data_IF_144832063706
#
_entry.id   IF_144832063706
#
_cell.length_a   1.000
_cell.length_b   1.000
_cell.length_c   1.000
_cell.angle_alpha   90.00
_cell.angle_beta   90.00
_cell.angle_gamma   90.00
#
_symmetry.space_group_name_H-M   'P 1'
#
loop_
_entity.id
_entity.type
_entity.pdbx_description
1 polymer ?
#
# COMPACT_ATOMS: atom_id res chain seq x y z
N UNK A 1 -7.99 -36.09 -7.90
CA UNK A 1 -7.61 -36.34 -9.68
C UNK A 1 -7.63 -34.40 -10.07
N UNK A 2 -7.12 -33.77 -10.40
CA UNK A 2 -7.30 -32.46 -11.02
C UNK A 2 -7.86 -32.75 -12.44
N UNK A 3 -8.81 -31.78 -12.69
CA UNK A 3 -9.55 -31.03 -14.06
C UNK A 3 -8.37 -30.21 -14.14
N UNK A 4 -8.22 -30.04 -15.69
CA UNK A 4 -7.49 -28.96 -16.49
C UNK A 4 -9.00 -28.28 -16.88
N UNK A 5 -8.74 -26.36 -16.60
CA UNK A 5 -9.76 -25.77 -17.23
C UNK A 5 -9.21 -24.90 -18.34
N UNK A 6 -9.55 -25.06 -19.52
CA UNK A 6 -9.72 -23.69 -20.61
C UNK A 6 -10.58 -23.00 -20.65
N UNK A 7 -9.38 -21.51 -20.81
CA UNK A 7 -10.23 -19.96 -20.71
C UNK A 7 -9.96 -19.68 -22.13
N UNK A 8 -10.74 -18.97 -22.87
CA UNK A 8 -10.61 -18.44 -23.67
C UNK A 8 -10.43 -16.83 -23.58
N UNK A 9 -9.87 -15.39 -23.82
CA UNK A 9 -9.99 -14.49 -23.30
C UNK A 9 -9.94 -13.47 -24.32
N UNK A 10 -10.61 -12.45 -24.85
CA UNK A 10 -10.75 -11.50 -26.05
C UNK A 10 -10.77 -10.28 -25.08
N UNK A 11 -9.62 -9.30 -24.66
CA UNK A 11 -9.69 -8.09 -24.48
C UNK A 11 -9.81 -6.55 -25.60
N UNK A 12 -10.39 -5.99 -25.41
CA UNK A 12 -10.50 -4.59 -26.06
C UNK A 12 -10.40 -3.71 -25.28
N UNK A 13 -9.74 -2.88 -25.51
CA UNK A 13 -9.57 -1.25 -24.77
C UNK A 13 -9.76 0.00 -25.77
N UNK A 14 -10.45 0.78 -25.07
CA UNK A 14 -10.87 1.67 -26.23
C UNK A 14 -10.91 3.21 -25.41
N UNK A 15 -10.56 4.35 -26.16
CA UNK A 15 -10.97 5.59 -25.64
C UNK A 15 -12.66 5.64 -24.73
N UNK A 16 -12.65 6.39 -23.36
CA UNK A 16 -13.91 5.91 -23.04
C UNK A 16 -15.02 6.72 -23.51
N UNK A 17 -14.57 7.41 -24.81
CA UNK A 17 -16.17 8.22 -25.44
C UNK A 17 -16.60 7.19 -26.50
N UNK A 18 -15.96 6.06 -26.77
CA UNK A 18 -15.92 4.73 -27.84
C UNK A 18 -17.21 3.81 -26.49
N UNK A 19 -17.65 2.98 -27.70
CA UNK A 19 -18.25 1.93 -27.27
C UNK A 19 -17.83 0.87 -28.31
N UNK A 20 -18.35 -0.23 -27.26
CA UNK A 20 -18.26 -1.84 -28.10
C UNK A 20 -19.45 -2.03 -29.05
N UNK A 21 -19.18 -1.63 -29.87
CA UNK A 21 -20.15 -2.29 -31.62
C UNK A 21 -20.09 -3.72 -31.65
N UNK A 22 -21.40 -3.69 -32.55
CA UNK A 22 -21.93 -5.55 -32.69
C UNK A 22 -20.74 -6.12 -33.94
N UNK A 23 -19.84 -5.27 -34.50
CA UNK A 23 -18.97 -6.05 -35.23
C UNK A 23 -17.92 -6.74 -34.22
N UNK A 24 -17.39 -6.19 -32.78
CA UNK A 24 -16.65 -6.98 -32.15
C UNK A 24 -17.18 -7.95 -31.34
N UNK A 25 -18.59 -7.75 -31.32
CA UNK A 25 -18.95 -8.65 -30.52
C UNK A 25 -18.96 -10.55 -31.60
N UNK A 26 -19.21 -9.71 -32.72
CA UNK A 26 -19.93 -10.83 -33.81
C UNK A 26 -18.60 -11.34 -33.99
N UNK A 27 -17.56 -10.56 -34.02
CA UNK A 27 -15.64 -11.33 -34.53
C UNK A 27 -15.75 -12.30 -32.70
N UNK A 28 -15.80 -11.45 -31.95
CA UNK A 28 -15.64 -12.57 -30.27
C UNK A 28 -16.80 -13.75 -30.58
N UNK A 29 -17.87 -13.96 -30.70
CA UNK A 29 -18.91 -15.13 -31.16
C UNK A 29 -18.62 -15.69 -31.93
N UNK A 30 -18.12 -15.61 -33.56
CA UNK A 30 -17.30 -16.37 -34.23
C UNK A 30 -16.06 -17.09 -33.82
N UNK A 31 -15.80 -16.06 -33.22
CA UNK A 31 -14.17 -16.86 -32.75
C UNK A 31 -14.66 -18.18 -31.09
N UNK A 32 -15.23 -17.69 -30.78
CA UNK A 32 -15.51 -18.43 -29.65
C UNK A 32 -16.57 -19.85 -30.51
N UNK A 33 -16.97 -19.69 -31.01
CA UNK A 33 -17.92 -20.80 -31.78
C UNK A 33 -16.59 -21.83 -32.65
N UNK A 34 -15.61 -21.21 -33.18
CA UNK A 34 -14.61 -21.94 -34.06
C UNK A 34 -13.73 -22.99 -32.83
N UNK A 35 -13.33 -22.08 -31.40
CA UNK A 35 -13.27 -22.82 -30.86
C UNK A 35 -13.63 -23.89 -30.03
N UNK A 36 -13.45 -25.05 -29.99
CA UNK A 36 -14.25 -26.09 -29.66
C UNK A 36 -13.56 -26.92 -28.24
N UNK A 37 -13.02 -26.32 -27.40
CA UNK A 37 -11.69 -26.84 -26.44
C UNK A 37 -11.89 -25.75 -25.36
N UNK A 38 -13.00 -24.49 -25.14
CA UNK A 38 -12.94 -23.49 -23.87
C UNK A 38 -14.01 -24.30 -23.22
N UNK A 39 -13.76 -24.03 -21.50
CA UNK A 39 -14.81 -24.40 -20.48
C UNK A 39 -15.93 -22.98 -20.61
N UNK A 40 -14.69 -21.53 -20.43
CA UNK A 40 -15.84 -20.28 -20.70
C UNK A 40 -15.09 -19.53 -21.58
N UNK A 41 -15.19 -18.32 -22.03
CA UNK A 41 -14.98 -17.41 -22.90
C UNK A 41 -15.20 -16.41 -22.12
N UNK A 42 -13.95 -15.35 -21.96
CA UNK A 42 -14.14 -14.37 -21.45
C UNK A 42 -14.06 -13.10 -22.45
N UNK A 43 -14.93 -12.01 -22.63
CA UNK A 43 -15.24 -11.02 -23.46
C UNK A 43 -14.82 -9.10 -22.35
N UNK A 44 -13.34 -9.05 -22.41
CA UNK A 44 -13.11 -7.93 -21.49
C UNK A 44 -12.89 -6.60 -22.24
N UNK A 45 -13.85 -5.72 -21.65
CA UNK A 45 -13.48 -3.76 -22.49
C UNK A 45 -13.65 -3.00 -21.35
N UNK A 46 -12.92 -1.92 -21.47
CA UNK A 46 -12.64 -0.55 -20.33
C UNK A 46 -14.20 0.31 -20.53
N UNK A 47 -14.95 0.28 -21.74
CA UNK A 47 -15.96 0.83 -22.29
C UNK A 47 -17.07 0.34 -22.12
N UNK A 48 -18.76 0.83 -21.91
CA UNK A 48 -19.50 -0.25 -22.23
C UNK A 48 -19.87 -0.44 -23.90
N UNK A 49 -20.88 -1.45 -23.65
CA UNK A 49 -21.46 -2.01 -25.43
C UNK A 49 -22.71 -0.95 -25.81
N UNK A 50 -23.00 -0.86 -26.84
CA UNK A 50 -24.10 -0.77 -28.01
C UNK A 50 -25.18 -1.69 -27.34
N UNK A 51 -26.02 -0.81 -27.41
CA UNK A 51 -27.60 -1.54 -27.27
C UNK A 51 -27.36 -2.50 -28.29
N UNK A 52 -27.36 -2.48 -29.67
CA UNK A 52 -27.28 -3.38 -31.03
C UNK A 52 -26.18 -4.16 -30.18
N UNK A 53 -25.02 -4.27 -29.60
CA UNK A 53 -24.18 -5.19 -29.13
C UNK A 53 -24.58 -6.29 -28.28
N UNK A 54 -25.70 -5.69 -27.56
CA UNK A 54 -26.06 -6.12 -26.72
C UNK A 54 -27.15 -6.99 -26.80
N UNK A 55 -28.20 -6.58 -28.13
CA UNK A 55 -28.99 -7.28 -28.54
C UNK A 55 -28.07 -8.73 -29.25
N UNK A 56 -27.13 -8.76 -30.04
CA UNK A 56 -26.54 -9.78 -30.60
C UNK A 56 -25.91 -10.72 -29.37
N UNK A 57 -25.75 -10.16 -28.32
CA UNK A 57 -25.50 -11.44 -27.15
C UNK A 57 -26.52 -12.26 -26.43
N UNK A 58 -27.79 -11.11 -26.47
CA UNK A 58 -28.83 -11.59 -26.33
C UNK A 58 -29.49 -12.52 -27.14
N UNK A 59 -29.22 -12.27 -28.65
CA UNK A 59 -30.03 -13.52 -29.37
C UNK A 59 -28.72 -14.55 -29.79
N UNK A 60 -27.64 -14.51 -29.39
CA UNK A 60 -26.72 -15.55 -29.47
C UNK A 60 -26.96 -17.24 -29.62
N UNK A 61 -27.07 -17.72 -30.37
CA UNK A 61 -27.34 -19.31 -30.54
C UNK A 61 -26.62 -19.96 -29.98
N UNK A 62 -25.45 -19.84 -29.96
CA UNK A 62 -24.62 -21.09 -29.45
C UNK A 62 -24.55 -21.10 -27.69
N UNK A 63 -22.92 -21.62 -27.38
CA UNK A 63 -23.08 -21.63 -26.18
C UNK A 63 -22.95 -20.70 -25.17
N UNK A 64 -24.00 -19.68 -24.74
CA UNK A 64 -24.28 -18.52 -24.14
C UNK A 64 -23.22 -18.71 -22.59
N UNK A 65 -24.01 -20.28 -22.27
CA UNK A 65 -23.90 -20.55 -20.67
C UNK A 65 -22.15 -19.96 -20.49
N UNK A 66 -21.45 -20.21 -21.34
CA UNK A 66 -19.81 -20.56 -21.66
C UNK A 66 -19.50 -18.97 -21.50
N UNK A 67 -20.01 -17.91 -21.89
CA UNK A 67 -19.90 -16.50 -21.96
C UNK A 67 -19.89 -15.70 -20.93
N UNK A 68 -18.81 -14.65 -20.44
CA UNK A 68 -18.91 -13.68 -19.79
C UNK A 68 -18.20 -12.77 -20.32
N UNK A 69 -19.22 -11.61 -20.08
CA UNK A 69 -18.76 -10.43 -20.45
C UNK A 69 -18.89 -9.39 -18.81
N UNK A 70 -17.61 -8.90 -19.40
CA UNK A 70 -16.97 -7.91 -18.11
C UNK A 70 -16.45 -6.65 -18.53
N UNK A 71 -17.15 -5.30 -18.36
CA UNK A 71 -16.97 -4.40 -18.75
C UNK A 71 -16.56 -3.46 -17.46
N UNK A 72 -15.81 -2.36 -17.41
CA UNK A 72 -15.07 -1.60 -16.62
C UNK A 72 -16.10 -1.46 -15.79
N UNK A 73 -17.36 -0.88 -15.53
CA UNK A 73 -18.47 -1.06 -14.91
C UNK A 73 -18.67 -2.11 -14.00
N UNK A 74 -18.14 -3.42 -14.40
CA UNK A 74 -18.18 -4.35 -13.62
C UNK A 74 -16.80 -4.70 -12.02
N UNK A 75 -16.07 -3.83 -12.78
CA UNK A 75 -14.98 -3.49 -12.02
C UNK A 75 -14.56 -2.12 -11.31
N UNK A 76 -14.97 -0.81 -11.72
CA UNK A 76 -15.10 0.29 -11.14
C UNK A 76 -15.58 0.19 -9.43
N UNK A 77 -16.72 -0.22 -9.15
CA UNK A 77 -16.72 -0.48 -7.36
C UNK A 77 -15.58 -1.15 -7.13
N UNK A 78 -14.60 -2.20 -7.53
CA UNK A 78 -13.73 -3.00 -6.96
C UNK A 78 -12.40 -2.27 -6.83
N UNK A 79 -12.35 -1.47 -7.89
CA UNK A 79 -10.97 -0.73 -7.66
C UNK A 79 -10.83 0.21 -6.85
N UNK A 80 -12.42 1.43 -7.12
CA UNK A 80 -12.42 1.78 -5.90
C UNK A 80 -12.28 1.49 -4.72
N UNK A 81 -12.84 0.02 -4.37
CA UNK A 81 -12.35 -0.61 -2.81
C UNK A 81 -10.97 -0.53 -2.99
N UNK A 82 -10.00 -1.47 -3.77
CA UNK A 82 -8.51 -1.48 -3.62
C UNK A 82 -7.85 0.19 -3.35
N UNK A 83 -8.27 0.94 -4.33
CA UNK A 83 -7.73 2.17 -4.27
C UNK A 83 -8.05 3.18 -2.60
N UNK A 84 -8.84 3.04 -2.03
CA UNK A 84 -9.16 3.12 -0.63
C UNK A 84 -8.24 2.26 0.17
N UNK A 85 -7.89 1.09 -0.19
CA UNK A 85 -7.34 0.59 0.94
C UNK A 85 -5.98 0.75 0.65
N UNK A 86 -5.90 1.15 -0.73
CA UNK A 86 -4.05 1.61 -0.42
C UNK A 86 -4.04 3.18 -0.21
N UNK A 87 -4.94 3.80 0.26
CA UNK A 87 -4.50 5.36 0.52
C UNK A 87 -4.77 4.72 2.02
N UNK A 88 -5.48 4.14 2.85
CA UNK A 88 -5.33 3.84 4.13
C UNK A 88 -3.72 3.29 4.74
N UNK A 89 -3.60 2.64 3.69
CA UNK A 89 -2.12 2.14 3.55
C UNK A 89 -0.97 2.57 4.21
N UNK A 90 -1.23 3.70 3.03
CA UNK A 90 -0.39 4.77 2.91
C UNK A 90 -0.04 5.86 4.42
N UNK A 91 -1.33 6.05 4.59
CA UNK A 91 -1.57 6.55 5.89
C UNK A 91 -1.02 6.39 6.71
N UNK A 92 -1.00 5.34 7.25
CA UNK A 92 -0.91 3.53 8.28
C UNK A 92 1.02 3.99 8.39
N UNK A 93 1.08 3.64 7.25
CA UNK A 93 2.86 3.87 6.57
C UNK A 93 3.75 5.40 7.25
N UNK A 94 2.51 6.30 6.81
CA UNK A 94 3.38 7.61 7.11
C UNK A 94 3.28 7.89 8.93
N UNK A 95 1.90 7.54 9.40
CA UNK A 95 2.27 7.74 10.43
C UNK A 95 2.73 6.87 11.99
N UNK A 96 3.40 5.65 11.10
CA UNK A 96 4.39 4.78 11.68
C UNK A 96 5.72 5.40 11.81
N UNK A 97 5.79 5.79 10.27
CA UNK A 97 7.12 6.59 10.35
C UNK A 97 7.65 8.28 11.04
N UNK A 98 6.53 8.84 11.65
CA UNK A 98 6.39 9.86 12.37
C UNK A 98 6.52 9.74 13.31
N UNK A 99 5.88 8.54 14.33
CA UNK A 99 5.95 7.93 15.54
C UNK A 99 7.46 7.74 15.65
N UNK A 100 8.07 7.04 14.79
CA UNK A 100 9.68 6.54 14.65
C UNK A 100 10.46 7.80 15.10
N UNK A 101 10.05 8.07 13.97
CA UNK A 101 10.61 10.22 14.34
C UNK A 101 10.93 11.24 15.75
N UNK A 102 9.56 11.01 16.16
CA UNK A 102 9.25 11.30 17.76
C UNK A 102 10.29 10.66 18.73
N UNK A 103 10.15 9.05 19.27
CA UNK A 103 10.86 9.04 19.59
C UNK A 103 12.41 9.19 19.30
N UNK A 104 13.15 9.37 18.66
CA UNK A 104 14.19 9.36 18.24
C UNK A 104 14.70 10.70 18.51
N UNK A 105 13.76 11.41 18.22
CA UNK A 105 13.92 12.96 19.14
C UNK A 105 14.16 13.06 20.50
N UNK A 106 12.88 12.44 20.57
CA UNK A 106 12.77 12.14 22.75
C UNK A 106 14.44 11.70 22.73
N UNK A 107 14.65 10.69 22.34
CA UNK A 107 15.66 9.81 22.55
C UNK A 107 17.26 10.95 22.54
N UNK A 108 17.20 11.43 22.11
CA UNK A 108 18.30 12.26 21.37
C UNK A 108 18.48 13.73 22.13
N UNK A 109 17.50 14.05 22.94
CA UNK A 109 17.07 15.30 23.82
C UNK A 109 17.70 14.60 25.45
N UNK A 110 16.82 13.60 25.71
CA UNK A 110 17.35 12.65 26.62
C UNK A 110 18.59 12.72 26.76
N UNK A 111 19.99 12.35 25.58
CA UNK A 111 20.81 11.78 25.97
C UNK A 111 21.48 12.91 25.77
N UNK A 112 21.45 14.39 25.28
CA UNK A 112 21.83 15.72 25.53
C UNK A 112 21.98 16.35 27.00
N UNK A 113 20.34 16.05 27.43
CA UNK A 113 20.43 16.23 29.01
C UNK A 113 21.10 15.40 29.84
N UNK A 114 21.36 14.13 29.66
CA UNK A 114 22.21 13.23 30.32
C UNK A 114 23.71 13.03 30.46
N UNK A 115 23.81 13.52 29.19
CA UNK A 115 25.82 14.22 28.95
C UNK A 115 26.21 15.80 29.71
N UNK A 116 25.19 16.52 29.66
CA UNK A 116 24.73 18.27 30.10
C UNK A 116 25.06 17.42 31.67
N UNK A 117 24.02 16.98 32.18
CA UNK A 117 24.19 15.74 34.22
C UNK A 117 25.90 16.03 34.29
N UNK A 118 26.07 14.55 33.62
CA UNK A 118 26.99 13.97 33.97
C UNK A 118 28.49 14.77 33.86
N UNK A 119 28.76 15.92 33.48
CA UNK A 119 29.63 16.94 33.41
C UNK A 119 29.16 18.03 33.97
N UNK A 120 28.28 18.05 34.34
CA UNK A 120 27.86 18.99 35.93
C UNK A 120 28.03 18.38 36.89
N UNK A 121 28.09 17.19 36.85
CA UNK A 121 28.41 16.31 38.31
C UNK A 121 29.95 16.33 38.89
N UNK A 122 30.65 15.95 37.42
CA UNK A 122 32.38 15.80 37.64
C UNK A 122 33.05 17.54 38.06
N UNK A 123 32.09 18.43 37.48
CA UNK A 123 32.36 19.95 38.07
C UNK A 123 32.03 19.92 39.69
N UNK A 124 31.12 19.49 39.83
CA UNK A 124 30.56 19.52 41.25
C UNK A 124 31.66 18.62 42.25
N UNK A 125 31.82 17.51 41.90
CA UNK A 125 32.97 16.72 42.83
C UNK A 125 34.24 17.14 42.63
N UNK A 126 34.56 17.84 41.38
CA UNK A 126 36.04 18.58 41.60
C UNK A 126 35.94 19.24 42.70
N UNK A 127 35.03 20.20 42.21
CA UNK A 127 34.74 21.44 43.71
C UNK A 127 34.92 20.62 45.35
N UNK A 128 33.98 19.95 45.40
CA UNK A 128 33.90 19.24 46.67
C UNK A 128 35.72 18.94 47.20
N UNK A 129 35.95 18.13 46.17
CA UNK A 129 37.45 17.72 46.65
C UNK A 129 38.49 19.17 47.13
N UNK A 130 38.52 20.05 46.27
CA UNK A 130 39.09 20.76 46.37
C UNK A 130 38.72 21.90 47.56
N UNK A 131 37.49 22.04 48.00
CA UNK A 131 36.92 21.81 49.56
C UNK A 131 37.49 21.16 50.61
N UNK A 132 37.82 19.78 50.40
CA UNK A 132 38.11 18.93 51.25
C UNK A 132 39.72 19.20 51.58
N UNK A 133 40.64 19.44 50.05
CA UNK A 133 41.55 19.51 50.33
C UNK A 133 42.25 20.98 51.29
N UNK A 134 41.37 22.03 51.36
CA UNK A 134 41.15 23.01 51.80
C UNK A 134 41.07 23.06 52.81
N UNK A 135 39.94 22.30 53.59
CA UNK A 135 39.56 21.84 54.89
C UNK A 135 40.72 21.07 56.08
N UNK A 136 41.69 20.27 55.23
CA UNK A 136 42.48 19.56 55.48
C UNK A 136 43.74 20.37 55.84
N UNK A 137 44.13 20.93 55.14
CA UNK A 137 45.27 22.24 55.22
C UNK A 137 44.70 23.00 56.07
N UNK A 138 43.93 23.54 56.15
CA UNK A 138 43.47 24.42 57.42
C UNK A 138 43.58 23.22 59.23
N UNK A 139 43.01 22.27 59.19
CA UNK A 139 42.89 21.30 60.30
C UNK A 139 44.61 20.57 60.10
N UNK A 140 45.54 20.72 59.75
CA UNK A 140 46.29 20.64 59.84
C UNK A 140 47.88 21.96 60.28
N UNK A 141 47.14 23.35 60.12
CA UNK A 141 47.72 24.50 60.71
C UNK A 141 47.17 24.72 62.05
N UNK A 142 45.84 24.41 62.50
CA UNK A 142 45.02 24.50 63.99
C UNK A 142 45.92 23.37 64.58
N UNK A 143 46.49 22.24 64.46
CA UNK A 143 46.86 21.29 64.90
C UNK A 143 47.99 21.08 65.40
N UNK A 144 49.00 22.07 64.62
CA UNK A 144 50.62 22.30 64.96
C UNK A 144 50.42 23.22 65.65
N UNK A 145 50.03 23.66 66.65
CA UNK A 145 50.03 24.49 67.98
C UNK A 145 50.03 24.01 69.13
#
# INVERSE_FOLDING_TARGET
QYRELHWFIQCKYKNGNYEIYISEIREFLNTTKRKTNYHIAFFVSNVKLTNYAINELENYTGDKDKICICLIQDFIPKVHEYEKMLVNNKIKLEQKKTKCLEYEIENRILKNYNEKLENTIKELEKKLDDIKNQNNLILEILTKK
#
